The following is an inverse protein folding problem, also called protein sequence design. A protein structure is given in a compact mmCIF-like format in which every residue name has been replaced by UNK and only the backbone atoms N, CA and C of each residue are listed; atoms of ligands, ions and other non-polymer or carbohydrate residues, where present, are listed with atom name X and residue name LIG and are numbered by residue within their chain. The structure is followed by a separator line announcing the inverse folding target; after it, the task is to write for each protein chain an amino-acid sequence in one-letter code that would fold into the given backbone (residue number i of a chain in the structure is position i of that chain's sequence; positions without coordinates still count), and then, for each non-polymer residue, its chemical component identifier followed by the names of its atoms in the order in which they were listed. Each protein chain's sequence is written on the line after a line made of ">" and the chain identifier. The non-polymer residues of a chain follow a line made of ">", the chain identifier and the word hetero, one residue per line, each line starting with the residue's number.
data_IF_839229253513
#
_entry.id   IF_839229253513
#
_cell.length_a   1.000
_cell.length_b   1.000
_cell.length_c   1.000
_cell.angle_alpha   90.00
_cell.angle_beta   90.00
_cell.angle_gamma   90.00
#
_symmetry.space_group_name_H-M   'P 1'
#
loop_
_entity.id
_entity.type
_entity.pdbx_description
1 polymer ?
#
# COMPACT_ATOMS: atom_id res chain seq x y z
N UNK A 1 -56.46 -39.77 -23.57
CA UNK A 1 -56.20 -38.85 -24.77
C UNK A 1 -54.85 -38.83 -24.15
N UNK A 2 -54.26 -38.09 -25.09
CA UNK A 2 -52.95 -37.35 -25.07
C UNK A 2 -53.03 -36.20 -24.56
N UNK A 3 -52.01 -35.49 -23.63
CA UNK A 3 -51.80 -34.37 -23.08
C UNK A 3 -51.39 -33.39 -23.96
N UNK A 4 -51.72 -32.54 -24.17
CA UNK A 4 -51.21 -30.70 -24.98
C UNK A 4 -49.94 -30.51 -24.16
N UNK A 5 -48.65 -30.05 -24.90
CA UNK A 5 -47.98 -29.59 -24.57
C UNK A 5 -48.17 -27.81 -24.19
N UNK A 6 -48.14 -27.37 -22.91
CA UNK A 6 -48.30 -25.80 -22.57
C UNK A 6 -47.87 -24.81 -23.28
N UNK A 7 -48.28 -23.96 -23.71
CA UNK A 7 -48.07 -22.41 -24.65
C UNK A 7 -48.07 -21.27 -24.61
N UNK A 8 -47.58 -20.63 -23.87
CA UNK A 8 -45.82 -20.43 -24.00
C UNK A 8 -44.92 -21.85 -23.04
N UNK A 9 -43.88 -21.64 -23.67
CA UNK A 9 -43.06 -22.56 -22.73
C UNK A 9 -43.13 -22.26 -21.38
N UNK A 10 -43.44 -22.60 -20.31
CA UNK A 10 -42.88 -22.19 -19.20
C UNK A 10 -41.08 -21.38 -19.14
N UNK A 11 -40.69 -20.40 -18.26
CA UNK A 11 -39.60 -20.10 -18.23
C UNK A 11 -39.29 -19.65 -16.17
N UNK A 12 -38.11 -20.13 -16.22
CA UNK A 12 -37.88 -19.63 -14.64
C UNK A 12 -36.50 -19.11 -14.52
N UNK A 13 -36.14 -17.96 -14.65
CA UNK A 13 -34.90 -16.94 -14.04
C UNK A 13 -33.56 -17.94 -13.57
N UNK A 14 -32.92 -17.98 -14.26
CA UNK A 14 -31.53 -18.46 -14.04
C UNK A 14 -31.59 -20.14 -14.09
N UNK A 15 -32.67 -20.38 -14.62
CA UNK A 15 -32.76 -21.88 -15.11
C UNK A 15 -32.89 -22.33 -16.55
N UNK A 16 -32.05 -23.54 -17.02
CA UNK A 16 -32.68 -24.00 -18.17
C UNK A 16 -33.93 -24.67 -18.08
N UNK A 17 -35.13 -24.83 -18.55
CA UNK A 17 -35.90 -25.75 -18.67
C UNK A 17 -35.38 -27.33 -19.44
N UNK A 18 -35.46 -27.80 -18.76
CA UNK A 18 -34.89 -29.52 -19.01
C UNK A 18 -35.86 -30.47 -19.58
N UNK A 19 -37.75 -30.21 -19.48
CA UNK A 19 -38.63 -30.90 -19.84
C UNK A 19 -39.78 -31.33 -18.75
N UNK A 20 -41.05 -31.88 -19.16
CA UNK A 20 -41.63 -32.36 -18.40
C UNK A 20 -41.45 -33.68 -17.74
N UNK A 21 -41.92 -33.87 -16.76
CA UNK A 21 -41.68 -35.08 -16.08
C UNK A 21 -43.08 -35.41 -15.45
N UNK A 22 -43.23 -36.72 -15.29
CA UNK A 22 -44.51 -37.73 -14.62
C UNK A 22 -44.15 -37.61 -13.46
N UNK A 23 -44.71 -36.90 -12.22
CA UNK A 23 -44.81 -36.89 -10.94
C UNK A 23 -44.47 -38.25 -10.59
N UNK A 24 -45.27 -39.52 -10.83
CA UNK A 24 -45.83 -40.38 -10.21
C UNK A 24 -44.57 -41.67 -11.34
N UNK A 25 -43.33 -41.36 -10.35
CA UNK A 25 -41.82 -42.57 -11.37
C UNK A 25 -41.16 -41.15 -11.32
N UNK A 26 -41.18 -39.77 -11.06
CA UNK A 26 -40.02 -38.78 -11.58
C UNK A 26 -39.31 -39.74 -13.05
N UNK A 27 -40.28 -39.82 -14.03
CA UNK A 27 -39.56 -40.01 -14.87
C UNK A 27 -40.17 -39.18 -16.54
N UNK A 28 -39.26 -39.26 -17.32
CA UNK A 28 -39.47 -37.69 -18.29
C UNK A 28 -40.99 -38.55 -19.26
N UNK A 29 -41.61 -37.37 -19.23
CA UNK A 29 -42.69 -37.37 -20.32
C UNK A 29 -42.56 -36.73 -21.89
N UNK A 30 -43.05 -38.08 -22.59
CA UNK A 30 -42.90 -37.02 -23.74
C UNK A 30 -44.56 -37.00 -24.80
N UNK A 31 -45.20 -36.10 -24.67
CA UNK A 31 -46.67 -35.66 -25.03
C UNK A 31 -46.61 -36.03 -26.25
N UNK A 32 -45.97 -36.63 -27.26
CA UNK A 32 -46.29 -37.54 -28.23
C UNK A 32 -46.50 -38.89 -28.28
N UNK A 33 -45.83 -39.56 -27.45
CA UNK A 33 -45.77 -41.03 -27.50
C UNK A 33 -46.56 -41.26 -26.02
N UNK A 34 -46.52 -40.59 -24.51
CA UNK A 34 -47.47 -41.26 -23.49
C UNK A 34 -48.94 -40.42 -23.43
N UNK A 35 -49.40 -41.25 -22.82
CA UNK A 35 -50.84 -41.58 -23.03
C UNK A 35 -51.52 -40.94 -21.27
N UNK A 36 -52.00 -40.52 -21.32
CA UNK A 36 -53.29 -40.89 -20.05
C UNK A 36 -54.04 -41.53 -19.33
N UNK A 37 -53.69 -42.06 -19.05
CA UNK A 37 -54.54 -43.42 -18.39
C UNK A 37 -55.19 -43.56 -16.97
N UNK A 38 -54.74 -42.44 -15.96
CA UNK A 38 -55.16 -42.10 -14.96
C UNK A 38 -55.03 -40.41 -14.68
N UNK A 39 -55.35 -40.31 -13.74
CA UNK A 39 -54.73 -39.24 -12.95
C UNK A 39 -53.53 -38.61 -12.78
N UNK A 40 -52.69 -37.73 -13.71
CA UNK A 40 -51.67 -38.12 -14.10
C UNK A 40 -50.91 -36.26 -13.86
N UNK A 41 -50.09 -36.36 -12.63
CA UNK A 41 -49.48 -34.92 -12.73
C UNK A 41 -48.47 -34.32 -13.21
N UNK A 42 -47.96 -33.75 -13.84
CA UNK A 42 -46.93 -33.72 -14.67
C UNK A 42 -46.26 -32.30 -13.96
N UNK A 43 -44.95 -32.18 -13.68
CA UNK A 43 -44.24 -30.83 -13.39
C UNK A 43 -43.33 -30.72 -14.83
N UNK A 44 -42.72 -29.55 -14.25
CA UNK A 44 -41.40 -28.81 -15.20
C UNK A 44 -40.20 -28.74 -14.12
N UNK A 45 -39.36 -29.46 -14.84
CA UNK A 45 -38.27 -29.73 -14.47
C UNK A 45 -37.29 -28.66 -15.03
N UNK A 46 -36.03 -28.66 -14.17
CA UNK A 46 -35.30 -27.19 -14.60
C UNK A 46 -33.62 -27.37 -13.99
N UNK A 47 -32.55 -27.39 -15.12
CA UNK A 47 -31.33 -27.03 -14.12
C UNK A 47 -31.32 -25.49 -13.86
N UNK A 48 -30.36 -25.25 -12.84
CA UNK A 48 -29.78 -24.28 -12.68
C UNK A 48 -28.62 -23.81 -13.74
N UNK A 49 -28.32 -22.95 -14.65
CA UNK A 49 -27.86 -22.41 -15.08
C UNK A 49 -25.97 -22.21 -14.39
N UNK A 50 -25.12 -22.10 -15.09
CA UNK A 50 -23.99 -21.84 -14.48
C UNK A 50 -22.95 -21.12 -15.69
N UNK A 51 -22.37 -19.79 -15.56
CA UNK A 51 -21.56 -18.95 -15.85
C UNK A 51 -20.39 -19.28 -14.96
N UNK A 52 -19.19 -19.16 -16.36
CA UNK A 52 -17.72 -18.64 -16.26
C UNK A 52 -17.23 -17.85 -15.48
N UNK A 53 -16.33 -18.04 -14.50
CA UNK A 53 -16.12 -17.09 -13.34
C UNK A 53 -14.48 -16.75 -14.09
N UNK A 54 -14.05 -15.91 -14.57
CA UNK A 54 -12.64 -15.64 -14.79
C UNK A 54 -11.86 -14.36 -14.04
N UNK A 55 -10.90 -14.42 -14.26
CA UNK A 55 -10.02 -13.25 -13.02
C UNK A 55 -8.47 -13.41 -13.87
N UNK A 56 -7.98 -11.78 -14.27
CA UNK A 56 -6.83 -12.39 -14.50
C UNK A 56 -5.72 -12.29 -13.38
N UNK A 57 -4.02 -12.20 -13.64
CA UNK A 57 -2.93 -12.43 -12.68
C UNK A 57 -2.33 -10.68 -12.81
N UNK A 58 -2.39 -9.99 -11.69
CA UNK A 58 -2.04 -8.60 -11.99
C UNK A 58 -0.77 -8.45 -11.76
N UNK A 59 -0.15 -7.82 -12.10
CA UNK A 59 1.31 -7.56 -11.80
C UNK A 59 1.36 -6.23 -10.50
N UNK A 60 2.23 -6.23 -9.96
CA UNK A 60 2.82 -6.08 -8.11
C UNK A 60 1.27 -6.53 -7.46
N UNK A 61 0.89 -7.58 -7.43
CA UNK A 61 -0.04 -8.11 -6.33
C UNK A 61 -0.67 -9.58 -6.65
N UNK A 62 -1.63 -9.81 -6.28
CA UNK A 62 -2.18 -11.31 -6.49
C UNK A 62 -3.77 -11.03 -6.41
N UNK A 63 -4.60 -11.88 -7.04
CA UNK A 63 -5.75 -11.94 -7.04
C UNK A 63 -6.52 -13.18 -6.43
N UNK A 64 -7.13 -13.58 -5.83
CA UNK A 64 -7.37 -14.48 -5.22
C UNK A 64 -9.51 -14.60 -5.46
N UNK A 65 -10.25 -15.61 -5.71
CA UNK A 65 -11.24 -15.74 -5.72
C UNK A 65 -11.64 -16.79 -4.72
N UNK A 66 -13.18 -16.86 -4.15
CA UNK A 66 -13.36 -17.91 -3.20
C UNK A 66 -15.11 -17.88 -3.21
N UNK A 67 -15.64 -19.31 -3.28
CA UNK A 67 -16.66 -19.28 -3.25
C UNK A 67 -17.27 -19.85 -2.16
N UNK A 68 -17.79 -19.56 -1.38
CA UNK A 68 -18.32 -19.73 0.58
C UNK A 68 -17.22 -20.14 0.89
N UNK A 69 -16.06 -19.43 1.21
CA UNK A 69 -14.71 -19.68 1.66
C UNK A 69 -13.66 -20.51 1.01
N UNK A 70 -14.41 -20.92 0.07
CA UNK A 70 -13.48 -22.23 -0.99
C UNK A 70 -12.78 -21.55 -1.86
N UNK A 71 -11.38 -21.50 -2.09
CA UNK A 71 -11.09 -21.01 -3.19
C UNK A 71 -11.25 -21.73 -4.40
N UNK A 72 -11.45 -20.75 -5.50
CA UNK A 72 -11.91 -21.43 -7.01
C UNK A 72 -10.75 -20.61 -7.74
N UNK A 73 -10.52 -21.58 -9.06
CA UNK A 73 -9.84 -21.77 -10.41
C UNK A 73 -10.64 -20.47 -10.97
N UNK A 74 -9.64 -19.69 -12.15
CA UNK A 74 -9.80 -18.74 -13.43
C UNK A 74 -10.56 -19.89 -14.17
N UNK A 75 -11.86 -19.29 -14.99
CA UNK A 75 -12.54 -20.11 -15.65
C UNK A 75 -13.55 -21.18 -14.85
N UNK A 76 -13.57 -20.91 -14.05
CA UNK A 76 -14.63 -22.49 -13.14
C UNK A 76 -16.11 -21.78 -13.31
N UNK A 77 -17.20 -22.84 -13.80
CA UNK A 77 -18.52 -22.54 -13.69
C UNK A 77 -18.73 -22.28 -12.59
N UNK A 78 -19.97 -21.02 -11.86
CA UNK A 78 -20.32 -20.99 -10.87
C UNK A 78 -21.99 -20.70 -11.37
N UNK A 79 -22.78 -21.59 -10.41
CA UNK A 79 -24.01 -21.57 -10.37
C UNK A 79 -24.48 -20.04 -10.53
N UNK A 80 -25.83 -19.67 -11.19
CA UNK A 80 -26.99 -18.66 -11.10
C UNK A 80 -26.87 -17.64 -9.65
N UNK A 81 -26.77 -16.76 -9.56
CA UNK A 81 -27.14 -16.01 -8.70
C UNK A 81 -25.90 -16.05 -7.31
N UNK A 82 -25.15 -17.00 -7.18
CA UNK A 82 -24.14 -17.14 -6.59
C UNK A 82 -23.17 -16.20 -6.36
N UNK A 83 -22.62 -16.01 -4.97
CA UNK A 83 -21.99 -14.69 -5.36
C UNK A 83 -20.34 -14.89 -4.88
N UNK A 84 -19.17 -14.52 -5.67
CA UNK A 84 -17.94 -15.06 -5.45
C UNK A 84 -17.25 -13.64 -4.40
N UNK A 85 -16.77 -13.86 -3.84
CA UNK A 85 -15.46 -12.56 -3.18
C UNK A 85 -14.27 -12.57 -3.32
N UNK A 86 -14.28 -12.09 -4.22
CA UNK A 86 -12.31 -11.42 -4.72
C UNK A 86 -11.34 -10.96 -3.91
N UNK A 87 -10.56 -11.20 -3.49
CA UNK A 87 -9.70 -10.87 -2.64
C UNK A 87 -7.86 -10.41 -3.57
N UNK A 88 -8.05 -9.03 -3.26
CA UNK A 88 -6.74 -8.17 -4.14
C UNK A 88 -5.83 -7.74 -2.73
N UNK A 89 -4.25 -9.07 -3.10
CA UNK A 89 -3.40 -8.95 -2.11
C UNK A 89 -2.30 -7.64 -3.12
N UNK A 90 -2.21 -6.49 -2.79
CA UNK A 90 -1.05 -5.83 -3.01
C UNK A 90 0.22 -6.02 -2.31
N UNK A 91 1.31 -6.11 -3.49
CA UNK A 91 2.75 -6.28 -3.22
C UNK A 91 3.10 -5.22 -2.30
N UNK A 92 4.21 -5.69 -1.75
CA UNK A 92 4.91 -4.66 -0.64
C UNK A 92 5.08 -3.13 -1.08
N UNK A 93 4.23 -2.17 -0.32
CA UNK A 93 4.38 -0.89 -1.24
C UNK A 93 3.69 0.04 -1.93
N UNK A 94 2.29 -1.74 -2.19
CA UNK A 94 1.23 -0.85 -3.40
C UNK A 94 0.02 -0.97 -2.54
N UNK A 95 -0.98 -0.23 -3.67
CA UNK A 95 -2.66 -0.39 -2.62
C UNK A 95 -3.46 -0.70 -4.22
N UNK A 96 -4.42 -0.91 -3.37
CA UNK A 96 -5.43 -1.15 -5.06
C UNK A 96 -5.61 0.03 -5.53
N UNK A 97 -5.67 -0.04 -6.96
CA UNK A 97 -5.90 1.50 -7.51
C UNK A 97 -7.03 1.10 -8.57
N UNK A 98 -7.56 0.40 -9.44
CA UNK A 98 -8.46 0.03 -10.07
C UNK A 98 -9.10 -1.59 -10.14
N UNK A 99 -10.66 -1.79 -9.95
CA UNK A 99 -10.98 -2.79 -9.78
C UNK A 99 -12.06 -3.22 -11.20
N UNK A 100 -12.11 -3.88 -12.45
CA UNK A 100 -12.70 -3.69 -13.66
C UNK A 100 -13.15 -5.27 -13.69
N UNK A 101 -14.39 -5.12 -13.15
CA UNK A 101 -15.42 -6.20 -13.72
C UNK A 101 -16.45 -6.12 -14.67
N UNK A 102 -16.88 -6.94 -15.37
CA UNK A 102 -17.56 -7.12 -17.02
C UNK A 102 -18.63 -8.50 -16.12
N UNK A 103 -19.54 -8.46 -16.72
CA UNK A 103 -20.38 -6.81 -16.25
C UNK A 103 -20.57 -5.85 -15.44
N UNK A 104 -20.40 -5.08 -15.09
CA UNK A 104 -20.59 -4.03 -14.32
C UNK A 104 -21.40 -4.04 -13.29
N UNK A 105 -22.45 -4.22 -13.59
CA UNK A 105 -23.84 -4.54 -12.67
C UNK A 105 -23.44 -5.80 -11.61
N UNK A 106 -22.44 -7.09 -12.00
CA UNK A 106 -22.27 -7.80 -11.36
C UNK A 106 -21.86 -7.97 -9.56
N UNK A 107 -21.24 -6.16 -9.34
CA UNK A 107 -20.55 -6.09 -8.80
C UNK A 107 -21.46 -6.04 -7.72
N UNK A 108 -21.69 -5.98 -5.97
CA UNK A 108 -22.49 -5.76 -4.99
C UNK A 108 -21.84 -5.35 -4.23
N UNK A 109 -20.40 -5.28 -3.51
CA UNK A 109 -19.70 -4.67 -2.58
C UNK A 109 -18.56 -4.79 -2.66
N UNK A 110 -17.82 -3.40 -2.34
CA UNK A 110 -16.62 -3.84 -2.58
C UNK A 110 -15.95 -3.45 -3.73
N UNK A 111 -14.80 -3.57 -4.69
CA UNK A 111 -14.90 -3.14 -5.93
C UNK A 111 -14.19 -1.53 -6.07
N UNK A 112 -14.15 -0.89 -5.02
CA UNK A 112 -13.43 0.83 -5.18
C UNK A 112 -12.15 0.75 -5.19
N UNK A 113 -11.81 2.05 -5.70
CA UNK A 113 -10.18 2.36 -5.05
C UNK A 113 -10.08 2.13 -3.64
N UNK A 114 -8.69 1.17 -3.50
CA UNK A 114 -7.81 0.70 -2.06
C UNK A 114 -8.75 -0.01 -1.39
N UNK A 115 -10.11 -0.52 -1.92
CA UNK A 115 -11.00 -1.72 -1.15
C UNK A 115 -10.11 -3.21 -1.53
N UNK A 116 -9.57 -3.67 -0.79
CA UNK A 116 -9.03 -5.50 -0.97
C UNK A 116 -9.81 -5.82 -1.53
N UNK A 117 -11.19 -5.88 -1.63
CA UNK A 117 -11.99 -6.73 -1.39
C UNK A 117 -13.22 -6.38 -2.87
N UNK A 118 -13.73 -7.36 -3.07
CA UNK A 118 -14.66 -7.22 -4.07
C UNK A 118 -15.72 -8.03 -4.35
N UNK A 119 -17.22 -8.23 -3.91
CA UNK A 119 -18.50 -9.14 -3.88
C UNK A 119 -18.74 -9.28 -5.10
N UNK A 120 -19.08 -10.12 -5.92
CA UNK A 120 -19.78 -10.17 -7.33
C UNK A 120 -20.64 -11.77 -7.32
N UNK A 121 -21.73 -10.94 -7.80
CA UNK A 121 -23.33 -12.07 -8.19
C UNK A 121 -23.05 -12.64 -9.23
N UNK A 122 -23.05 -13.72 -9.72
CA UNK A 122 -22.90 -14.11 -11.06
C UNK A 122 -24.51 -14.33 -11.84
N UNK A 123 -24.37 -13.97 -12.37
CA UNK A 123 -25.73 -13.53 -13.36
C UNK A 123 -25.53 -14.25 -14.79
N UNK A 124 -24.53 -13.71 -15.49
CA UNK A 124 -23.93 -14.09 -16.88
C UNK A 124 -22.22 -14.31 -16.75
N UNK A 125 -21.73 -14.53 -17.93
CA UNK A 125 -20.34 -14.76 -17.67
C UNK A 125 -19.56 -13.59 -17.25
N UNK A 126 -18.65 -13.60 -16.21
CA UNK A 126 -18.05 -12.54 -15.65
C UNK A 126 -16.67 -12.62 -15.52
N UNK A 127 -16.15 -11.47 -16.10
CA UNK A 127 -14.70 -11.33 -15.88
C UNK A 127 -13.95 -10.22 -14.79
N UNK A 128 -13.35 -10.29 -13.73
CA UNK A 128 -12.58 -9.89 -12.89
C UNK A 128 -11.36 -9.56 -13.07
N UNK A 129 -10.66 -8.13 -12.83
CA UNK A 129 -9.45 -7.45 -12.85
C UNK A 129 -9.22 -6.71 -12.00
N UNK A 130 -7.79 -6.82 -11.45
CA UNK A 130 -7.28 -5.67 -10.52
C UNK A 130 -6.33 -4.86 -11.16
N UNK A 131 -5.83 -3.91 -10.67
CA UNK A 131 -4.62 -2.90 -10.69
C UNK A 131 -4.01 -2.52 -9.46
N UNK A 132 -2.61 -2.34 -9.72
CA UNK A 132 -2.11 -1.55 -8.43
C UNK A 132 -1.60 -0.43 -8.33
N UNK A 133 -1.34 0.44 -8.01
CA UNK A 133 -0.60 1.52 -7.66
C UNK A 133 0.36 1.97 -6.61
N UNK A 134 1.32 1.99 -7.03
CA UNK A 134 2.38 2.42 -6.29
C UNK A 134 2.20 3.45 -5.05
N UNK A 135 2.12 3.40 -3.62
CA UNK A 135 2.62 4.24 -2.65
C UNK A 135 3.07 5.78 -2.98
N UNK A 136 2.44 6.38 -2.40
CA UNK A 136 3.52 7.59 -2.60
C UNK A 136 2.71 8.32 -1.15
N UNK A 137 4.73 8.56 -0.37
CA UNK A 137 4.35 9.63 0.70
C UNK A 137 5.11 10.54 0.68
N UNK A 138 4.49 11.56 1.47
CA UNK A 138 5.10 13.10 1.82
C UNK A 138 6.17 13.21 2.79
N UNK A 139 7.15 13.72 2.12
CA UNK A 139 8.54 13.99 2.38
C UNK A 139 8.63 15.57 2.92
N UNK A 140 8.37 15.85 4.74
CA UNK A 140 8.62 16.94 5.05
C UNK A 140 9.92 17.31 5.95
N UNK A 141 10.65 18.66 5.69
CA UNK A 141 11.66 18.83 5.86
C UNK A 141 11.78 20.39 6.77
N UNK A 142 12.52 20.59 7.71
CA UNK A 142 12.10 21.91 8.13
C UNK A 142 13.04 22.70 7.64
N UNK A 143 13.26 24.31 8.06
CA UNK A 143 13.95 25.03 7.63
C UNK A 143 15.10 25.35 9.14
N UNK A 144 16.27 24.46 9.26
CA UNK A 144 16.95 25.18 10.66
C UNK A 144 17.38 26.41 10.85
N UNK A 145 18.17 26.33 12.13
CA UNK A 145 18.72 28.22 12.50
C UNK A 145 19.92 27.57 12.30
N UNK A 146 20.84 28.65 12.05
CA UNK A 146 22.29 28.26 11.61
C UNK A 146 23.04 27.50 10.75
N UNK A 147 22.02 27.55 9.61
CA UNK A 147 22.33 26.68 9.07
C UNK A 147 21.44 26.01 7.24
N UNK A 148 21.57 25.00 6.63
CA UNK A 148 20.31 25.02 5.67
C UNK A 148 20.08 23.57 5.57
N UNK A 149 19.24 23.23 5.32
CA UNK A 149 18.83 21.71 4.67
C UNK A 149 18.31 21.62 3.67
N UNK A 150 18.86 20.73 3.02
CA UNK A 150 18.26 20.70 1.29
C UNK A 150 17.70 18.64 1.03
N UNK A 151 17.04 18.78 0.27
CA UNK A 151 16.89 17.25 -0.02
C UNK A 151 16.86 17.29 -1.64
N UNK A 152 17.12 16.12 -1.98
CA UNK A 152 17.41 15.26 -3.08
C UNK A 152 17.18 14.07 -3.21
N UNK A 153 16.71 13.97 -4.35
CA UNK A 153 15.76 12.97 -5.37
C UNK A 153 16.24 12.49 -6.44
N UNK A 154 17.33 11.24 -6.30
CA UNK A 154 18.18 10.66 -7.88
C UNK A 154 18.92 12.32 -8.07
N UNK A 155 19.78 13.00 -7.47
CA UNK A 155 20.48 14.17 -7.95
C UNK A 155 19.84 15.68 -8.09
N UNK A 156 18.25 15.48 -8.39
CA UNK A 156 17.43 16.76 -7.97
C UNK A 156 16.81 17.34 -6.68
N UNK A 157 16.68 18.33 -6.56
CA UNK A 157 16.51 19.18 -5.62
C UNK A 157 14.88 18.79 -5.40
N UNK A 158 13.95 18.34 -4.17
CA UNK A 158 12.45 18.15 -3.79
C UNK A 158 12.55 19.33 -3.03
N UNK A 159 11.24 19.75 -3.09
CA UNK A 159 10.28 20.61 -2.15
C UNK A 159 10.24 19.86 -0.79
N UNK A 160 9.70 20.62 0.36
CA UNK A 160 9.18 19.96 1.10
C UNK A 160 7.47 19.77 1.01
N UNK A 161 7.01 18.66 1.27
CA UNK A 161 6.26 18.25 0.84
C UNK A 161 5.55 17.63 0.29
N UNK A 162 6.77 17.33 -1.13
CA UNK A 162 6.67 16.95 -1.96
C UNK A 162 6.14 15.24 -1.81
N UNK A 163 5.01 14.39 -2.55
CA UNK A 163 4.99 13.25 -2.38
C UNK A 163 6.04 12.30 -3.21
N UNK A 164 6.73 11.10 -2.69
CA UNK A 164 7.65 10.31 -2.97
C UNK A 164 7.28 9.12 -3.35
N UNK A 165 7.41 8.56 -4.29
CA UNK A 165 7.39 7.25 -4.83
C UNK A 165 7.86 6.13 -3.48
N UNK A 166 7.18 5.10 -2.78
CA UNK A 166 7.40 3.88 -1.96
C UNK A 166 8.80 3.63 -2.55
N UNK A 167 9.79 3.42 -1.31
CA UNK A 167 11.01 2.83 -1.53
C UNK A 167 12.15 3.81 -2.05
N UNK A 168 12.05 4.33 -2.62
CA UNK A 168 12.47 5.60 -2.93
C UNK A 168 13.54 5.69 -1.39
N UNK A 169 14.86 6.69 -1.93
CA UNK A 169 16.09 6.83 -1.20
C UNK A 169 15.86 8.73 -1.37
N UNK A 170 15.89 9.60 -0.48
CA UNK A 170 15.91 11.15 -0.42
C UNK A 170 17.42 11.21 0.00
N UNK A 171 18.29 11.77 -0.21
CA UNK A 171 19.28 12.08 0.48
C UNK A 171 19.37 13.58 1.13
N UNK A 172 19.46 14.09 2.18
CA UNK A 172 19.29 15.22 2.90
C UNK A 172 20.97 16.09 2.95
N UNK A 173 21.02 16.90 2.73
CA UNK A 173 22.39 17.89 3.23
C UNK A 173 22.14 18.91 3.89
N UNK A 174 22.96 18.43 5.01
CA UNK A 174 23.11 20.21 5.82
C UNK A 174 24.48 21.01 5.93
N UNK A 175 24.35 22.21 5.68
CA UNK A 175 24.87 22.66 5.34
C UNK A 175 25.21 23.55 6.16
N UNK A 176 26.31 23.96 7.99
CA UNK A 176 26.20 25.15 8.86
C UNK A 176 26.86 26.28 8.29
N UNK A 177 26.23 27.00 8.89
CA UNK A 177 26.50 28.54 8.89
C UNK A 177 28.16 28.43 9.33
N UNK A 178 29.27 29.18 8.84
CA UNK A 178 30.21 29.73 9.59
C UNK A 178 30.57 29.19 10.94
N UNK A 179 31.79 29.06 11.88
CA UNK A 179 31.38 28.70 13.64
C UNK A 179 30.26 27.73 14.09
N UNK A 180 29.59 27.02 13.36
CA UNK A 180 28.47 25.91 13.28
C UNK A 180 29.15 24.63 13.11
N UNK A 181 28.32 23.14 13.63
CA UNK A 181 28.30 22.30 13.27
C UNK A 181 27.70 21.47 13.63
N UNK A 182 27.19 20.35 12.33
CA UNK A 182 25.75 19.52 13.03
C UNK A 182 26.01 18.85 14.12
N UNK A 183 24.72 19.21 14.73
CA UNK A 183 24.66 18.56 16.00
C UNK A 183 23.62 17.18 16.11
N UNK A 184 22.58 17.30 15.36
CA UNK A 184 21.44 16.65 15.96
C UNK A 184 21.09 16.19 14.41
N UNK A 185 20.37 14.85 14.13
CA UNK A 185 19.74 14.65 12.91
C UNK A 185 18.17 14.31 13.71
N UNK A 186 17.08 14.32 13.23
CA UNK A 186 15.99 13.98 13.72
C UNK A 186 14.76 13.63 12.21
N UNK A 187 14.91 12.09 12.43
CA UNK A 187 14.29 11.46 11.10
C UNK A 187 13.34 10.76 11.89
N UNK A 188 11.83 11.17 11.70
CA UNK A 188 10.64 10.56 11.73
C UNK A 188 9.77 10.01 10.68
N UNK A 189 9.89 8.30 10.94
CA UNK A 189 9.89 7.27 11.38
C UNK A 189 11.52 7.21 11.90
N UNK A 190 12.41 6.81 12.99
CA UNK A 190 13.74 6.39 12.71
C UNK A 190 14.01 5.86 12.11
N UNK A 191 13.10 4.34 11.95
CA UNK A 191 13.45 3.29 10.81
C UNK A 191 13.87 3.85 9.49
N UNK A 192 13.35 4.96 9.59
CA UNK A 192 13.43 5.64 7.22
C UNK A 192 14.45 5.53 7.33
N UNK A 193 15.90 6.07 8.29
CA UNK A 193 17.12 6.22 8.15
C UNK A 193 18.03 5.12 7.92
N UNK A 194 18.71 5.90 6.74
CA UNK A 194 19.40 4.06 6.05
C UNK A 194 20.83 4.71 6.16
N UNK A 195 21.22 5.61 5.95
CA UNK A 195 23.14 5.74 6.22
C UNK A 195 23.34 7.26 6.42
N UNK A 196 24.30 8.06 7.17
CA UNK A 196 24.55 9.10 7.78
C UNK A 196 23.41 9.21 8.68
N UNK A 197 22.91 10.59 9.26
CA UNK A 197 22.32 11.19 10.03
C UNK A 197 22.54 11.11 11.26
N UNK A 198 24.23 11.18 11.70
CA UNK A 198 24.66 11.12 12.77
C UNK A 198 25.03 12.57 13.69
N UNK A 199 25.41 12.99 14.68
CA UNK A 199 26.22 14.17 14.96
C UNK A 199 27.01 14.72 13.82
N UNK A 200 27.30 15.46 13.18
CA UNK A 200 28.33 15.98 12.51
C UNK A 200 28.35 15.02 11.35
N UNK A 201 27.29 14.42 10.92
CA UNK A 201 27.35 13.83 9.55
C UNK A 201 26.54 15.03 9.01
N UNK A 202 27.59 15.59 7.12
CA UNK A 202 26.85 16.54 6.34
C UNK A 202 25.71 15.75 5.90
N UNK A 203 25.05 15.17 5.67
CA UNK A 203 23.92 14.13 4.68
C UNK A 203 23.21 13.00 5.80
N UNK A 204 22.38 12.97 5.42
CA UNK A 204 21.38 11.63 5.95
C UNK A 204 20.50 11.15 4.61
N UNK A 205 20.92 9.68 4.17
CA UNK A 205 19.65 9.07 3.38
C UNK A 205 18.96 8.38 4.15
N UNK A 206 17.65 8.73 3.63
CA UNK A 206 16.17 8.18 4.07
C UNK A 206 15.57 7.51 2.91
N UNK A 207 14.91 6.38 3.25
CA UNK A 207 14.42 5.37 2.51
C UNK A 207 12.42 5.49 2.96
N UNK A 208 11.98 6.15 1.92
CA UNK A 208 10.94 6.23 2.08
C UNK A 208 9.94 5.10 1.63
N UNK A 209 9.42 4.99 3.04
CA UNK A 209 8.50 3.63 3.45
C UNK A 209 7.13 3.83 4.00
N UNK A 210 7.00 5.58 4.64
CA UNK A 210 5.74 5.92 5.45
C UNK A 210 5.95 7.84 5.03
N UNK A 211 4.65 8.37 5.74
CA UNK A 211 5.81 9.87 5.78
C UNK A 211 6.44 9.97 6.74
N UNK A 212 7.12 10.90 6.26
CA UNK A 212 8.55 11.04 6.36
C UNK A 212 9.23 12.44 6.54
N UNK A 213 9.38 12.48 8.16
CA UNK A 213 9.71 14.35 8.34
C UNK A 213 11.42 13.95 8.82
N UNK A 214 12.28 15.08 7.98
CA UNK A 214 13.34 14.90 8.24
C UNK A 214 13.90 16.56 9.38
N UNK A 215 14.34 17.13 10.16
CA UNK A 215 14.92 17.89 10.73
C UNK A 215 16.78 17.98 11.07
N UNK A 216 16.85 19.17 11.26
CA UNK A 216 18.54 18.72 11.74
C UNK A 216 18.80 20.27 12.78
N UNK A 217 19.68 20.28 13.57
CA UNK A 217 20.19 20.87 14.34
C UNK A 217 21.54 21.50 14.16
N UNK A 218 22.11 22.50 14.51
CA UNK A 218 23.02 22.94 14.35
C UNK A 218 23.98 23.59 16.16
N UNK A 219 25.06 23.53 16.49
CA UNK A 219 25.13 24.28 17.50
C UNK A 219 26.65 24.61 17.14
N UNK A 220 27.54 25.80 18.21
CA UNK A 220 28.82 26.41 17.95
C UNK A 220 29.75 25.08 17.58
N UNK A 221 30.68 26.04 17.17
CA UNK A 221 32.15 25.23 17.14
C UNK A 221 32.98 25.49 18.66
N UNK A 222 33.54 24.49 19.05
CA UNK A 222 34.89 25.46 20.15
C UNK A 222 35.74 25.07 19.55
N UNK A 223 36.95 25.84 19.84
CA UNK A 223 37.93 26.46 19.62
C UNK A 223 38.90 25.86 21.11
N UNK A 224 40.23 25.53 20.72
CA UNK A 224 40.86 25.46 21.64
C UNK A 224 42.05 26.61 22.32
N UNK A 225 41.60 27.35 23.46
CA UNK A 225 42.70 28.57 23.52
C UNK A 225 44.21 27.98 24.57
N UNK A 226 45.14 27.66 23.84
CA UNK A 226 46.35 27.72 24.78
C UNK A 226 47.10 28.54 24.96
N UNK A 227 47.77 28.80 26.30
CA UNK A 227 48.52 29.56 26.97
C UNK A 227 50.09 29.07 27.44
N UNK A 228 50.60 30.06 26.63
CA UNK A 228 52.25 29.94 26.78
C UNK A 228 52.65 30.77 28.20
N UNK A 229 53.08 30.15 29.31
CA UNK A 229 54.19 30.89 29.60
C UNK A 229 55.51 31.78 29.77
N UNK A 230 55.78 31.25 28.75
CA UNK A 230 57.23 31.59 28.40
C UNK A 230 58.29 31.38 29.58
N UNK A 231 58.36 30.16 30.54
CA UNK A 231 59.17 30.36 31.04
C UNK A 231 58.94 30.02 32.57
N UNK A 232 57.66 30.79 32.54
CA UNK A 232 56.80 31.25 34.23
C UNK A 232 56.11 30.06 34.71
N UNK A 233 56.21 29.54 35.62
CA UNK A 233 54.98 28.19 36.42
C UNK A 233 53.70 29.06 37.33
N UNK A 234 52.43 28.50 36.98
CA UNK A 234 52.28 27.22 36.31
C UNK A 234 51.71 27.64 34.49
N UNK A 235 51.70 27.13 33.95
CA UNK A 235 51.28 26.79 32.80
C UNK A 235 50.12 26.61 32.77
N UNK A 236 49.56 27.95 32.25
CA UNK A 236 47.87 27.43 32.58
C UNK A 236 47.30 26.65 31.37
N UNK A 237 46.27 26.03 32.13
CA UNK A 237 45.14 24.94 31.36
C UNK A 237 44.85 25.44 29.85
N UNK A 238 44.61 24.88 28.99
CA UNK A 238 43.84 25.36 27.48
C UNK A 238 42.38 25.41 28.12
N UNK A 239 41.35 26.12 27.48
CA UNK A 239 40.26 26.79 27.32
C UNK A 239 39.61 26.43 26.21
N UNK A 240 38.45 25.47 26.11
CA UNK A 240 37.39 25.96 24.96
C UNK A 240 36.67 26.72 25.44
N UNK A 241 36.59 27.46 24.16
CA UNK A 241 35.54 28.16 24.07
C UNK A 241 35.03 28.01 22.71
N UNK A 242 33.46 28.79 22.68
CA UNK A 242 32.95 28.52 21.47
C UNK A 242 32.81 29.49 20.68
N UNK A 243 32.38 29.06 19.21
CA UNK A 243 32.67 30.32 17.99
C UNK A 243 31.76 31.86 18.96
N UNK A 244 32.39 32.40 18.75
CA UNK A 244 32.06 34.17 19.26
C UNK A 244 31.77 34.00 20.21
N UNK A 245 32.23 33.65 21.41
CA UNK A 245 32.25 33.85 22.95
C UNK A 245 34.23 34.11 23.56
N UNK A 246 34.13 34.10 24.89
CA UNK A 246 35.54 34.75 25.01
C UNK A 246 35.81 33.99 25.75
N UNK A 247 37.08 33.82 25.81
CA UNK A 247 38.03 33.01 26.66
C UNK A 247 38.05 33.97 28.43
N UNK A 248 38.41 32.87 29.14
CA UNK A 248 38.50 33.61 30.42
C UNK A 248 39.67 33.62 30.85
N UNK A 249 40.10 35.04 31.87
CA UNK A 249 41.29 35.18 32.58
C UNK A 249 41.91 33.97 33.28
N UNK A 250 43.43 33.37 33.02
CA UNK A 250 42.95 31.98 33.21
C UNK A 250 44.05 32.33 34.90
N UNK A 251 43.44 31.23 36.01
CA UNK A 251 43.81 31.69 37.08
C UNK A 251 44.65 30.37 37.91
N UNK A 252 45.80 30.19 38.42
CA UNK A 252 46.35 31.37 38.99
C UNK A 252 47.04 32.27 37.66
N UNK A 253 47.85 33.16 38.27
CA UNK A 253 48.59 33.85 36.86
C UNK A 253 50.07 33.21 36.95
N UNK A 254 50.75 32.85 36.17
CA UNK A 254 51.86 32.50 36.02
C UNK A 254 53.19 33.59 37.14
N UNK A 255 54.01 33.15 37.24
CA UNK A 255 54.87 33.80 37.72
C UNK A 255 56.07 33.32 37.00
N UNK A 256 57.71 33.88 37.25
CA UNK A 256 58.83 33.49 36.51
C UNK A 256 59.73 34.12 37.59
N UNK A 257 60.80 33.16 38.21
CA UNK A 257 61.71 32.87 39.25
C UNK A 257 62.97 34.04 38.49
N UNK A 258 63.50 34.72 38.81
CA UNK A 258 64.21 35.78 38.13
C UNK A 258 66.03 34.54 38.69
#
# INVERSE_FOLDING_TARGET
>A
EKASVPSPEPTKEGHTFDGWYNKAGNSPWNFAVNEVTQNTELYAKWRINTYSVTFGTPANGTLKAELAGIAIASGKPVEYGKTVTFTAGPASGYKVDTWTITPASALQEGGTPGSTTAKVKITAATTVNVSFTLNTYSVTFGTPANGTLKAELAGSAIASGKPIEYGKTVTFTAVPEPGYKVDTWTVTPASALQEGGTPGSPTAKVKITAATTVNVGFTKEGYTVTFDAKGGTPVPAAQTVKYKEKASVPSPEPTKEG
#
